data_IF_113057561787
#
_entry.id   IF_113057561787
#
_cell.length_a   1.000
_cell.length_b   1.000
_cell.length_c   1.000
_cell.angle_alpha   90.00
_cell.angle_beta   90.00
_cell.angle_gamma   90.00
#
_symmetry.space_group_name_H-M   'P 1'
#
loop_
_entity.id
_entity.type
_entity.pdbx_description
1 polymer ?
#
# COMPACT_ATOMS: atom_id res chain seq x y z
N UNK A 1 -52.56 20.48 14.81
CA UNK A 1 -51.22 20.51 14.36
C UNK A 1 -50.43 19.84 14.63
N UNK A 2 -50.16 18.52 15.73
CA UNK A 2 -49.56 17.60 16.27
C UNK A 2 -49.33 16.67 15.60
N UNK A 3 -50.61 16.16 14.55
CA UNK A 3 -50.03 15.25 13.47
C UNK A 3 -49.23 15.56 12.07
N UNK A 4 -49.73 17.11 11.95
CA UNK A 4 -49.07 17.63 11.14
C UNK A 4 -47.58 16.88 11.32
N UNK A 5 -46.70 18.04 12.79
CA UNK A 5 -45.58 17.84 12.88
C UNK A 5 -45.08 16.11 13.19
N UNK A 6 -45.28 15.35 13.36
CA UNK A 6 -45.23 14.09 13.20
C UNK A 6 -45.33 13.45 11.82
N UNK A 7 -45.59 13.88 10.71
CA UNK A 7 -45.84 13.60 9.45
C UNK A 7 -44.40 14.27 9.04
N UNK A 8 -43.69 15.57 9.76
CA UNK A 8 -42.60 15.98 9.32
C UNK A 8 -41.69 15.46 9.59
N UNK A 9 -41.88 15.13 10.68
CA UNK A 9 -40.46 14.31 11.74
C UNK A 9 -40.07 12.48 11.06
N UNK A 10 -41.83 12.16 10.03
CA UNK A 10 -41.31 10.92 9.48
C UNK A 10 -40.98 11.23 8.25
N UNK A 11 -41.20 12.15 7.62
CA UNK A 11 -40.31 12.83 6.37
C UNK A 11 -38.90 12.68 6.14
N UNK A 12 -38.62 13.57 7.40
CA UNK A 12 -36.91 13.82 7.63
C UNK A 12 -36.22 12.21 8.06
N UNK A 13 -37.21 11.74 8.94
CA UNK A 13 -36.29 10.31 9.39
C UNK A 13 -36.10 9.65 7.76
N UNK A 14 -37.37 9.66 6.66
CA UNK A 14 -36.98 9.07 5.37
C UNK A 14 -35.70 9.54 4.54
N UNK A 15 -35.38 10.54 4.74
CA UNK A 15 -34.52 11.49 3.57
C UNK A 15 -33.00 11.33 4.43
N UNK A 16 -33.17 10.60 5.65
CA UNK A 16 -31.62 11.02 6.50
C UNK A 16 -30.92 9.25 5.76
N UNK A 17 -31.59 8.52 5.20
CA UNK A 17 -31.35 6.94 4.76
C UNK A 17 -30.13 6.87 3.57
N UNK A 18 -29.45 8.26 3.35
CA UNK A 18 -28.22 8.25 2.53
C UNK A 18 -26.99 7.37 2.68
N UNK A 19 -27.17 6.36 1.96
CA UNK A 19 -25.94 5.64 1.63
C UNK A 19 -24.07 5.97 2.69
N UNK A 20 -24.50 5.51 3.41
CA UNK A 20 -23.43 4.87 4.34
C UNK A 20 -22.14 4.31 3.80
N UNK A 21 -21.32 4.72 2.54
CA UNK A 21 -20.17 4.12 2.20
C UNK A 21 -19.42 4.31 3.43
N UNK A 22 -18.29 2.92 2.77
CA UNK A 22 -17.46 3.25 3.63
C UNK A 22 -16.60 4.14 3.79
N UNK A 23 -16.92 5.18 5.15
CA UNK A 23 -15.57 5.98 5.36
C UNK A 23 -14.06 5.37 5.45
N UNK A 24 -14.32 4.90 6.63
CA UNK A 24 -12.58 4.25 6.79
C UNK A 24 -11.53 3.32 6.00
N UNK A 25 -12.51 2.71 4.59
CA UNK A 25 -11.11 2.16 3.80
C UNK A 25 -11.55 2.94 2.79
N UNK A 26 -9.76 3.47 1.80
CA UNK A 26 -9.62 4.78 1.12
C UNK A 26 -9.94 4.06 -0.59
N UNK A 27 -10.03 2.55 -0.41
CA UNK A 27 -10.09 2.01 -1.61
C UNK A 27 -9.84 0.04 -1.30
N UNK A 28 -9.79 -0.46 -2.47
CA UNK A 28 -9.68 -1.69 -2.40
C UNK A 28 -8.03 -2.25 -2.34
N UNK A 29 -7.39 -3.35 -1.77
CA UNK A 29 -6.04 -3.05 -1.31
C UNK A 29 -5.96 -4.03 -2.93
N UNK A 30 -4.59 -3.83 -3.32
CA UNK A 30 -4.09 -5.00 -4.38
C UNK A 30 -4.31 -6.53 -4.14
N UNK A 31 -4.02 -7.06 -5.63
CA UNK A 31 -4.28 -8.95 -5.44
C UNK A 31 -3.28 -9.45 -3.99
N UNK A 32 -2.46 -8.93 -3.93
CA UNK A 32 -1.01 -8.96 -2.88
C UNK A 32 -1.29 -9.31 -1.69
N UNK A 33 -2.01 -7.85 -1.57
CA UNK A 33 -2.59 -8.00 -0.41
C UNK A 33 -4.16 -7.76 0.32
N UNK A 34 -5.00 -8.64 -0.66
CA UNK A 34 -6.45 -8.61 -0.31
C UNK A 34 -6.99 -9.17 1.28
N UNK A 35 -5.98 -10.41 1.17
CA UNK A 35 -6.34 -10.88 2.44
C UNK A 35 -5.80 -10.47 3.65
N UNK A 36 -5.20 -8.84 3.63
CA UNK A 36 -5.39 -7.80 5.09
C UNK A 36 -6.39 -6.97 4.84
N UNK A 37 -7.65 -7.08 4.27
CA UNK A 37 -8.50 -6.25 4.41
C UNK A 37 -9.96 -6.62 5.23
N UNK A 38 -10.30 -5.34 5.78
CA UNK A 38 -10.90 -5.82 6.81
C UNK A 38 -10.50 -5.06 7.72
N UNK A 39 -11.80 -4.55 8.81
CA UNK A 39 -11.58 -3.62 9.51
C UNK A 39 -10.70 -4.05 10.79
N UNK A 40 -10.32 -4.85 11.01
CA UNK A 40 -9.97 -5.38 12.22
C UNK A 40 -8.02 -5.22 11.46
N UNK A 41 -8.12 -4.94 10.73
CA UNK A 41 -6.57 -5.57 9.63
C UNK A 41 -5.92 -3.85 9.40
N UNK A 42 -6.61 -3.23 9.69
CA UNK A 42 -6.23 -1.73 9.61
C UNK A 42 -4.73 -1.29 9.72
N UNK A 43 -4.44 -1.68 11.14
CA UNK A 43 -3.14 -1.53 11.78
C UNK A 43 -1.95 -2.31 11.56
N UNK A 44 -2.28 -3.76 10.48
CA UNK A 44 -1.29 -4.30 10.05
C UNK A 44 -0.74 -3.51 9.42
N UNK A 45 -1.00 -2.46 8.64
CA UNK A 45 0.44 -1.44 8.04
C UNK A 45 -0.18 0.09 8.55
N UNK A 46 -1.34 0.37 9.45
CA UNK A 46 -1.15 1.91 9.58
C UNK A 46 -0.94 2.45 10.98
N UNK A 47 0.09 2.72 11.52
CA UNK A 47 -0.20 3.19 13.23
C UNK A 47 -1.15 4.37 13.04
N UNK A 48 -1.69 4.38 14.44
CA UNK A 48 -3.33 5.04 14.42
C UNK A 48 -2.50 6.25 14.54
N UNK A 49 -2.84 7.75 13.38
CA UNK A 49 -3.03 8.64 13.76
C UNK A 49 -1.51 9.31 13.29
N UNK A 50 -1.15 8.19 12.63
CA UNK A 50 0.38 8.91 12.07
C UNK A 50 0.48 7.90 10.11
N UNK A 51 1.38 8.18 9.54
CA UNK A 51 1.63 7.77 8.28
C UNK A 51 2.09 6.39 8.99
N UNK A 52 1.99 5.59 7.12
CA UNK A 52 2.13 3.68 7.12
C UNK A 52 3.48 4.03 7.43
N UNK A 53 4.57 3.46 8.74
CA UNK A 53 5.81 3.02 8.88
C UNK A 53 6.31 1.84 7.82
N UNK A 54 7.64 1.87 7.72
CA UNK A 54 8.35 1.10 6.93
C UNK A 54 8.16 0.09 7.66
N UNK A 55 8.81 -0.42 8.73
CA UNK A 55 8.80 -1.54 10.11
C UNK A 55 6.94 -2.26 9.52
N UNK A 56 6.29 -1.71 9.90
CA UNK A 56 4.82 -2.73 9.35
C UNK A 56 4.98 -3.27 7.85
N UNK A 57 5.48 -2.83 6.67
CA UNK A 57 5.92 -3.84 5.48
C UNK A 57 6.79 -4.76 5.83
N UNK A 58 8.23 -4.33 6.41
CA UNK A 58 9.52 -5.04 6.89
C UNK A 58 9.05 -6.23 8.11
N UNK A 59 7.58 -6.49 8.41
CA UNK A 59 7.78 -7.45 9.54
C UNK A 59 7.37 -8.39 8.72
N UNK A 60 6.57 -8.60 7.41
CA UNK A 60 6.41 -10.05 6.70
C UNK A 60 7.34 -9.96 5.44
N UNK A 61 7.43 -8.72 5.03
CA UNK A 61 9.17 -9.20 3.95
C UNK A 61 10.54 -8.90 4.58
N UNK A 62 10.31 -10.04 5.44
CA UNK A 62 11.49 -10.48 6.07
C UNK A 62 13.02 -10.44 5.40
N UNK A 63 12.81 -11.03 4.00
CA UNK A 63 13.91 -11.40 3.15
C UNK A 63 14.00 -9.77 2.81
N UNK A 64 13.72 -9.03 2.34
CA UNK A 64 13.70 -7.34 2.07
C UNK A 64 14.69 -7.02 3.24
N UNK A 65 13.90 -7.13 4.67
CA UNK A 65 14.59 -6.63 5.49
C UNK A 65 16.16 -7.22 6.06
N UNK A 66 16.02 -8.49 6.33
CA UNK A 66 17.62 -8.83 5.91
C UNK A 66 18.70 -8.44 5.10
N UNK A 67 18.25 -8.52 3.44
CA UNK A 67 19.22 -7.36 2.46
C UNK A 67 19.53 -6.52 3.05
N UNK A 68 18.27 -5.64 3.68
CA UNK A 68 18.66 -4.10 3.65
C UNK A 68 19.63 -3.86 4.70
N UNK A 69 19.44 -4.77 5.83
CA UNK A 69 20.17 -5.16 7.37
C UNK A 69 21.72 -5.65 6.89
N UNK A 70 21.80 -6.26 6.11
CA UNK A 70 23.15 -6.68 5.27
C UNK A 70 23.59 -5.23 4.27
N UNK A 71 23.29 -4.48 3.97
CA UNK A 71 23.30 -3.87 2.73
C UNK A 71 23.69 -3.93 1.40
N UNK A 72 23.00 -5.39 1.24
CA UNK A 72 22.86 -5.95 0.28
C UNK A 72 21.47 -5.43 -0.55
N UNK A 73 21.29 -5.55 -1.94
CA UNK A 73 20.40 -5.60 -3.06
C UNK A 73 20.07 -4.02 -3.56
N UNK A 74 18.93 -4.25 -4.08
CA UNK A 74 18.40 -2.75 -5.01
C UNK A 74 18.35 -1.83 -3.40
N UNK A 75 17.20 -2.43 -2.56
CA UNK A 75 16.71 -1.81 -2.16
C UNK A 75 17.31 -1.06 -0.51
N UNK A 76 19.02 -1.69 -0.43
CA UNK A 76 20.17 -0.94 0.14
C UNK A 76 21.16 0.46 -1.09
N UNK A 77 20.37 0.06 -2.33
CA UNK A 77 20.89 1.70 -2.85
C UNK A 77 20.63 2.48 -2.61
N UNK A 78 21.60 3.48 -2.58
CA UNK A 78 21.40 5.10 -2.96
C UNK A 78 20.04 5.93 -3.56
N UNK A 79 19.33 4.67 -4.37
CA UNK A 79 18.14 5.30 -4.92
C UNK A 79 16.96 5.14 -3.81
N UNK A 80 17.28 4.30 -2.84
CA UNK A 80 16.27 3.31 -1.97
C UNK A 80 16.18 3.76 -0.95
N UNK A 81 17.27 3.74 -0.24
CA UNK A 81 17.66 3.88 1.46
C UNK A 81 17.34 4.88 2.08
N UNK A 82 17.00 5.66 0.87
CA UNK A 82 16.51 7.31 1.60
C UNK A 82 14.74 7.33 1.15
N UNK A 83 14.04 6.23 0.53
CA UNK A 83 12.94 6.62 0.14
C UNK A 83 12.52 5.33 1.70
N UNK A 84 10.59 5.78 1.61
CA UNK A 84 10.12 4.94 2.35
C UNK A 84 9.27 4.03 1.21
N UNK A 85 8.89 2.91 1.89
CA UNK A 85 8.05 1.62 1.01
C UNK A 85 7.30 2.41 0.13
N UNK A 86 5.98 2.97 0.67
CA UNK A 86 5.12 3.62 0.23
C UNK A 86 5.46 4.90 -0.65
N UNK A 87 6.70 5.29 -1.14
CA UNK A 87 6.93 6.14 -2.17
C UNK A 87 7.44 5.29 -3.56
N UNK A 88 7.14 4.50 -3.51
CA UNK A 88 7.05 3.38 -4.85
C UNK A 88 6.28 2.50 -4.71
N UNK A 89 5.90 1.78 -3.46
CA UNK A 89 4.66 0.67 -2.87
C UNK A 89 3.33 1.24 -2.70
N UNK A 90 2.88 1.75 -3.41
CA UNK A 90 1.29 2.37 -2.96
C UNK A 90 0.37 1.48 -2.92
N UNK A 91 -0.62 1.82 -1.92
CA UNK A 91 -1.68 0.92 -1.56
C UNK A 91 -3.14 1.64 -1.98
N UNK A 92 -4.14 0.67 -1.78
CA UNK A 92 -4.91 1.08 -2.23
C UNK A 92 -5.64 1.73 -3.57
N UNK A 93 -4.93 1.25 -4.77
CA UNK A 93 -5.55 1.19 -5.92
C UNK A 93 -6.32 0.25 -6.71
N UNK A 94 -6.86 -0.57 -5.83
CA UNK A 94 -7.67 -1.51 -6.49
C UNK A 94 -6.95 -2.84 -6.83
N UNK A 95 -7.51 -3.57 -7.07
CA UNK A 95 -6.56 -5.33 -7.07
C UNK A 95 -5.75 -5.57 -8.25
N UNK A 96 -5.85 -4.44 -9.43
CA UNK A 96 -4.71 -4.52 -10.54
C UNK A 96 -4.06 -4.07 -10.22
N UNK A 97 -3.69 -2.66 -9.39
CA UNK A 97 -2.55 -2.22 -9.42
C UNK A 97 -1.22 -2.60 -9.32
N UNK A 98 -0.35 -2.13 -10.02
CA UNK A 98 1.24 -3.17 -11.00
C UNK A 98 1.51 -2.07 -9.66
N UNK A 99 1.83 -2.68 -8.12
CA UNK A 99 2.77 -1.59 -7.23
C UNK A 99 4.26 -1.84 -7.56
N UNK A 100 4.42 -2.19 -7.93
CA UNK A 100 6.61 -3.19 -8.72
C UNK A 100 6.29 -2.27 -9.87
N UNK A 101 6.18 -1.19 -10.44
CA UNK A 101 6.54 -0.61 -11.73
C UNK A 101 7.97 -0.52 -11.73
N UNK A 102 8.64 -1.20 -12.52
CA UNK A 102 10.21 -1.15 -13.05
C UNK A 102 10.64 -0.83 -14.40
N UNK A 103 11.43 0.12 -14.78
CA UNK A 103 11.42 0.37 -16.24
C UNK A 103 13.06 -0.81 -16.29
N UNK A 104 12.43 -2.18 -17.10
CA UNK A 104 13.94 -2.77 -17.30
C UNK A 104 14.56 -1.91 -18.25
N UNK A 105 14.76 -1.11 -19.14
CA UNK A 105 15.28 -0.55 -20.32
C UNK A 105 16.31 0.04 -19.89
N UNK A 106 15.79 0.98 -18.84
CA UNK A 106 16.92 2.44 -17.98
C UNK A 106 17.59 1.79 -16.56
N UNK A 107 17.34 0.43 -16.10
CA UNK A 107 17.76 0.18 -15.25
C UNK A 107 19.14 0.05 -14.72
N UNK A 108 20.20 0.54 -13.70
CA UNK A 108 21.55 0.63 -13.66
C UNK A 108 21.15 -1.09 -12.63
N UNK A 109 21.77 -2.16 -13.46
CA UNK A 109 21.61 -3.10 -12.28
C UNK A 109 23.12 -3.32 -11.67
N UNK A 110 23.99 -2.38 -11.50
CA UNK A 110 25.04 -2.03 -10.76
C UNK A 110 24.35 -2.19 -9.22
N UNK A 111 23.03 -1.08 -8.90
CA UNK A 111 22.66 -1.11 -8.13
C UNK A 111 22.21 -2.14 -7.12
N UNK A 112 22.36 -3.51 -7.64
CA UNK A 112 21.88 -4.69 -7.07
C UNK A 112 23.05 -5.06 -6.17
N UNK A 113 24.05 -4.55 -6.74
CA UNK A 113 25.22 -5.66 -5.89
C UNK A 113 25.61 -6.96 -6.21
N UNK A 114 24.81 -7.67 -7.27
CA UNK A 114 24.89 -8.44 -7.95
C UNK A 114 25.26 -8.89 -9.42
N UNK A 115 26.77 -9.47 -9.73
CA UNK A 115 27.25 -9.15 -11.49
C UNK A 115 26.67 -10.02 -12.15
N UNK A 116 26.38 -9.84 -13.26
CA UNK A 116 25.84 -10.50 -14.29
C UNK A 116 27.11 -10.99 -15.16
N UNK A 117 26.53 -13.04 -15.55
CA UNK A 117 27.76 -13.50 -16.17
C UNK A 117 26.98 -14.01 -16.98
N UNK A 118 27.66 -14.31 -18.24
CA UNK A 118 27.61 -15.15 -18.80
C UNK A 118 26.67 -14.64 -20.35
N UNK A 119 25.07 -14.96 -20.64
CA UNK A 119 24.50 -13.91 -21.36
C UNK A 119 23.94 -13.16 -20.45
N UNK A 120 23.60 -12.70 -19.68
CA UNK A 120 23.35 -12.03 -18.97
C UNK A 120 23.96 -10.58 -18.99
N UNK A 121 25.39 -10.73 -18.84
CA UNK A 121 26.11 -9.34 -19.13
C UNK A 121 26.04 -8.75 -20.09
N UNK A 122 25.82 -9.47 -20.97
CA UNK A 122 25.62 -8.67 -22.63
C UNK A 122 24.23 -8.40 -23.25
N UNK A 123 23.42 -8.30 -22.05
CA UNK A 123 21.98 -7.72 -22.16
C UNK A 123 21.40 -6.98 -21.21
N UNK A 124 22.56 -6.84 -20.45
CA UNK A 124 21.90 -5.57 -19.17
C UNK A 124 21.23 -4.64 -19.80
#
# INVERSE_FOLDING_TARGET
>A
MIKRLTYYFVIIGLCFTTIIHAQLSPGKLTTAHQDLEGIANCTQCHDLGNKVPDSKCLECHDEIQNLINLDRGYHASTEVKEKECIDCHSEHHGRKFEMTRFDQDDFDHQLTGYILEGQHNVID
#
